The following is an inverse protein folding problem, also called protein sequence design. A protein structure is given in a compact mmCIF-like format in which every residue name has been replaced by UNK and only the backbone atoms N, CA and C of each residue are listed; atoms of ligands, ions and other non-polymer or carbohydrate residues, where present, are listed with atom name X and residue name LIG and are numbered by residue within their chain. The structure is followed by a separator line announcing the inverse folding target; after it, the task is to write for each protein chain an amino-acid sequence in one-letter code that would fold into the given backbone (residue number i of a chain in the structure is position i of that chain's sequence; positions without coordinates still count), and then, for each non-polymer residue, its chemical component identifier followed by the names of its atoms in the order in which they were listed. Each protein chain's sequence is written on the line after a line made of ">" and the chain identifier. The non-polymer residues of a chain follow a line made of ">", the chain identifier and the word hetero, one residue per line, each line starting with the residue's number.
data_IF_494723124107
#
_entry.id   IF_494723124107
#
_cell.length_a   1.000
_cell.length_b   1.000
_cell.length_c   1.000
_cell.angle_alpha   90.00
_cell.angle_beta   90.00
_cell.angle_gamma   90.00
#
_symmetry.space_group_name_H-M   'P 1'
#
loop_
_entity.id
_entity.type
_entity.pdbx_description
1 polymer ?
#
# COMPACT_ATOMS: atom_id res chain seq x y z
N UNK A 1 65.77 -5.78 29.04
CA UNK A 1 66.58 -5.73 27.72
C UNK A 1 66.05 -4.99 27.05
N UNK A 2 66.16 -3.76 26.95
CA UNK A 2 65.49 -3.16 25.79
C UNK A 2 66.44 -2.47 24.72
N UNK A 3 66.46 -2.44 23.85
CA UNK A 3 67.16 -1.96 22.54
C UNK A 3 66.98 -1.01 22.35
N UNK A 4 68.15 0.24 22.21
CA UNK A 4 68.31 1.42 21.97
C UNK A 4 68.44 2.06 20.36
N UNK A 5 67.44 1.73 19.94
CA UNK A 5 68.25 2.39 18.71
C UNK A 5 68.01 3.97 18.74
N UNK A 6 69.45 4.26 17.92
CA UNK A 6 69.79 5.53 17.83
C UNK A 6 69.30 6.63 17.03
N UNK A 7 69.37 7.37 16.84
CA UNK A 7 68.34 8.48 16.02
C UNK A 7 69.52 9.25 14.97
N UNK A 8 69.24 9.54 13.41
CA UNK A 8 70.45 9.96 12.83
C UNK A 8 69.82 11.34 12.63
N UNK A 9 70.42 12.59 12.38
CA UNK A 9 69.70 14.33 12.04
C UNK A 9 68.57 14.06 10.58
N UNK A 10 67.92 14.43 10.86
CA UNK A 10 67.24 15.04 9.64
C UNK A 10 67.24 16.57 8.92
N UNK A 11 67.86 16.84 8.25
CA UNK A 11 68.10 18.27 7.37
C UNK A 11 66.57 19.21 7.58
N UNK A 12 67.06 20.69 7.39
CA UNK A 12 65.68 21.20 7.53
C UNK A 12 64.92 21.75 6.35
N UNK A 13 64.27 21.46 6.51
CA UNK A 13 63.11 21.44 4.94
C UNK A 13 63.08 23.36 4.50
N UNK A 14 63.07 23.54 3.83
CA UNK A 14 63.03 25.11 3.48
C UNK A 14 61.45 25.05 3.09
N UNK A 15 61.06 26.29 4.01
CA UNK A 15 59.36 27.13 3.61
C UNK A 15 59.36 27.56 2.32
N UNK A 16 58.47 27.48 1.64
CA UNK A 16 58.28 28.50 0.46
C UNK A 16 57.52 29.47 0.63
N UNK A 17 58.13 31.08 0.32
CA UNK A 17 57.90 32.23 0.36
C UNK A 17 56.15 32.25 0.19
N UNK A 18 55.23 33.02 0.74
CA UNK A 18 54.47 33.31 1.05
C UNK A 18 54.21 34.62 0.42
N UNK A 19 54.70 34.94 -0.97
CA UNK A 19 54.06 36.30 -1.86
C UNK A 19 52.57 36.57 -1.77
N UNK A 20 51.78 37.10 -1.12
CA UNK A 20 50.47 37.80 -1.43
C UNK A 20 50.38 39.11 -2.37
N UNK A 21 50.16 38.71 -3.95
CA UNK A 21 50.05 39.47 -4.68
C UNK A 21 48.25 39.47 -4.84
N UNK A 22 47.52 41.10 -4.64
CA UNK A 22 46.32 41.34 -4.46
C UNK A 22 45.88 41.88 -6.27
N UNK A 23 45.17 41.02 -7.12
CA UNK A 23 44.83 41.37 -8.34
C UNK A 23 43.34 40.71 -8.74
N UNK A 24 42.44 41.96 -8.05
CA UNK A 24 41.22 41.64 -8.68
C UNK A 24 41.21 41.86 -9.92
N UNK A 25 40.59 40.03 -10.56
CA UNK A 25 40.16 40.06 -11.66
C UNK A 25 38.95 38.76 -11.66
N UNK A 26 38.08 38.83 -11.69
CA UNK A 26 36.60 38.16 -11.32
C UNK A 26 36.50 37.84 -12.98
N UNK A 27 37.32 36.16 -12.53
CA UNK A 27 36.43 35.55 -13.54
C UNK A 27 35.31 34.94 -13.74
N UNK A 28 34.68 35.53 -14.95
CA UNK A 28 33.52 35.52 -15.06
C UNK A 28 32.97 33.58 -15.15
N UNK A 29 32.92 32.73 -14.00
CA UNK A 29 32.45 31.79 -14.08
C UNK A 29 31.29 31.36 -15.19
N UNK A 30 31.45 30.07 -15.86
CA UNK A 30 30.65 29.23 -16.95
C UNK A 30 29.25 29.84 -16.99
N UNK A 31 28.48 30.01 -15.76
CA UNK A 31 27.30 30.61 -14.95
C UNK A 31 27.02 31.59 -15.73
N UNK A 32 27.81 32.62 -15.27
CA UNK A 32 27.46 34.39 -15.69
C UNK A 32 27.55 34.54 -17.35
N UNK A 33 28.45 33.92 -17.39
CA UNK A 33 28.54 33.44 -19.51
C UNK A 33 27.17 32.88 -20.12
N UNK A 34 26.61 32.14 -19.55
CA UNK A 34 25.45 30.91 -19.97
C UNK A 34 23.91 32.18 -19.76
N UNK A 35 24.08 32.54 -18.47
CA UNK A 35 23.65 33.36 -17.75
C UNK A 35 22.96 34.73 -18.70
N UNK A 36 24.35 35.56 -19.19
CA UNK A 36 23.95 36.73 -20.25
C UNK A 36 23.64 36.31 -21.54
N UNK A 37 23.99 35.20 -21.83
CA UNK A 37 23.32 34.45 -23.12
C UNK A 37 21.62 34.38 -23.12
N UNK A 38 21.22 33.42 -21.85
CA UNK A 38 19.60 33.26 -21.89
C UNK A 38 19.08 34.83 -21.61
N UNK A 39 19.62 36.09 -21.68
CA UNK A 39 18.98 37.34 -21.50
C UNK A 39 18.16 37.58 -22.72
N UNK A 40 16.52 38.39 -22.69
CA UNK A 40 15.71 38.88 -23.36
C UNK A 40 16.62 39.92 -24.43
N UNK A 41 17.20 40.37 -25.41
CA UNK A 41 17.76 41.19 -26.30
C UNK A 41 17.17 42.75 -26.15
N UNK A 42 16.15 42.81 -25.47
CA UNK A 42 15.90 44.20 -25.04
C UNK A 42 15.94 45.18 -23.93
N UNK A 43 17.38 44.45 -23.47
CA UNK A 43 17.31 44.90 -21.61
C UNK A 43 19.34 46.04 -21.70
N UNK A 44 19.22 46.52 -22.92
CA UNK A 44 20.32 47.85 -22.70
C UNK A 44 20.10 48.72 -21.62
N UNK A 45 18.80 48.95 -21.15
CA UNK A 45 18.23 49.93 -20.61
C UNK A 45 18.18 49.65 -19.28
N UNK A 46 18.14 48.24 -18.84
CA UNK A 46 17.80 48.00 -16.81
C UNK A 46 18.50 48.65 -16.24
N UNK A 47 18.55 48.78 -14.91
CA UNK A 47 19.41 49.57 -13.93
C UNK A 47 19.30 48.49 -12.73
N UNK A 48 20.43 48.60 -12.27
CA UNK A 48 21.48 47.46 -11.26
C UNK A 48 20.23 46.40 -10.22
N UNK A 49 19.54 47.52 -9.99
CA UNK A 49 18.31 46.78 -9.08
C UNK A 49 17.63 45.94 -9.53
N UNK A 50 17.26 46.18 -10.96
CA UNK A 50 16.14 45.80 -11.73
C UNK A 50 16.78 44.12 -12.46
N UNK A 51 18.14 44.03 -12.16
CA UNK A 51 19.01 43.15 -13.07
C UNK A 51 19.11 42.16 -11.89
N UNK A 52 19.38 42.37 -10.66
CA UNK A 52 19.33 41.67 -9.50
C UNK A 52 17.96 40.96 -9.17
N UNK A 53 16.89 41.72 -9.46
CA UNK A 53 15.68 41.29 -9.12
C UNK A 53 15.64 40.16 -10.26
N UNK A 54 15.54 40.59 -11.64
CA UNK A 54 15.21 39.09 -12.62
C UNK A 54 16.03 37.89 -12.44
N UNK A 55 17.54 38.49 -11.98
CA UNK A 55 18.77 37.22 -11.64
C UNK A 55 18.07 36.34 -10.41
N UNK A 56 17.39 37.00 -9.47
CA UNK A 56 16.81 36.52 -7.92
C UNK A 56 15.50 36.09 -8.50
N UNK A 57 14.65 35.95 -9.41
CA UNK A 57 13.45 35.69 -9.49
C UNK A 57 14.15 34.03 -10.48
N UNK A 58 14.81 34.36 -11.43
CA UNK A 58 15.14 33.09 -11.97
C UNK A 58 15.72 31.50 -11.21
N UNK A 59 16.50 32.02 -10.35
CA UNK A 59 17.44 31.29 -9.70
C UNK A 59 16.05 30.66 -8.58
N UNK A 60 15.51 31.55 -7.94
CA UNK A 60 13.89 31.48 -7.25
C UNK A 60 13.34 30.55 -8.52
N UNK A 61 12.88 30.79 -9.29
CA UNK A 61 12.46 29.57 -10.55
C UNK A 61 12.89 28.39 -10.44
N UNK A 62 13.94 28.75 -10.85
CA UNK A 62 15.17 27.13 -10.84
C UNK A 62 14.76 26.20 -9.44
N UNK A 63 15.27 26.79 -8.20
CA UNK A 63 15.23 26.17 -7.10
C UNK A 63 13.93 25.70 -7.41
N UNK A 64 12.78 26.50 -7.19
CA UNK A 64 11.20 25.57 -7.28
C UNK A 64 11.23 24.16 -8.44
N UNK A 65 11.44 24.68 -9.32
CA UNK A 65 11.71 23.37 -10.70
C UNK A 65 12.76 22.23 -10.06
N UNK A 66 13.65 22.60 -9.36
CA UNK A 66 14.20 21.66 -8.72
C UNK A 66 13.82 20.97 -7.59
N UNK A 67 13.20 21.67 -6.36
CA UNK A 67 11.81 21.03 -5.47
C UNK A 67 11.51 20.14 -5.75
N UNK A 68 10.17 20.65 -6.94
CA UNK A 68 9.23 19.70 -7.55
C UNK A 68 9.73 18.71 -8.22
N UNK A 69 11.44 18.49 -8.69
CA UNK A 69 11.92 16.98 -9.38
C UNK A 69 12.11 16.51 -8.61
N UNK A 70 12.69 17.16 -7.51
CA UNK A 70 12.86 16.28 -6.10
C UNK A 70 11.77 15.48 -5.53
N UNK A 71 10.80 16.13 -5.29
CA UNK A 71 9.73 15.42 -4.89
C UNK A 71 9.02 14.39 -5.45
N UNK A 72 9.00 14.42 -6.86
CA UNK A 72 8.39 13.78 -8.18
C UNK A 72 9.30 12.58 -7.89
N UNK A 73 10.99 12.62 -7.71
CA UNK A 73 11.86 11.51 -7.36
C UNK A 73 11.64 10.10 -5.92
N UNK A 74 11.13 11.13 -5.43
CA UNK A 74 10.81 10.91 -3.83
C UNK A 74 9.32 10.45 -3.94
N UNK A 75 8.32 10.71 -4.70
CA UNK A 75 7.03 10.13 -4.67
C UNK A 75 7.10 8.71 -5.26
N UNK A 76 7.92 8.77 -6.35
CA UNK A 76 8.03 7.68 -7.36
C UNK A 76 8.54 6.50 -6.56
N UNK A 77 10.00 6.84 -5.74
CA UNK A 77 10.77 6.14 -4.80
C UNK A 77 9.82 4.96 -3.51
N UNK A 78 9.09 6.13 -3.09
CA UNK A 78 8.02 5.43 -2.69
C UNK A 78 7.01 4.90 -2.73
N UNK A 79 6.79 5.10 -3.94
CA UNK A 79 5.50 4.04 -4.97
C UNK A 79 6.07 2.35 -5.25
N UNK A 80 7.64 2.73 -5.92
CA UNK A 80 8.41 1.82 -6.23
C UNK A 80 8.50 0.89 -4.75
N UNK A 81 8.71 1.70 -3.69
CA UNK A 81 8.99 0.80 -2.16
C UNK A 81 7.72 -0.02 -1.99
N UNK A 82 6.08 0.57 -2.37
CA UNK A 82 4.96 0.23 -1.90
C UNK A 82 4.51 -1.06 -3.12
N UNK A 83 5.22 -1.12 -4.12
CA UNK A 83 4.92 -2.28 -4.68
C UNK A 83 5.76 -3.35 -4.35
N UNK A 84 7.20 -2.91 -4.25
CA UNK A 84 7.82 -4.27 -3.79
C UNK A 84 7.64 -4.45 -2.63
N UNK A 85 7.05 -3.90 -1.64
CA UNK A 85 6.63 -4.33 -0.10
C UNK A 85 6.02 -5.56 -0.22
N UNK A 86 6.65 -6.89 0.20
CA UNK A 86 6.02 -8.17 0.06
C UNK A 86 5.06 -8.33 1.39
N UNK A 87 4.00 -8.80 1.75
CA UNK A 87 3.52 -9.23 2.99
C UNK A 87 3.46 -10.86 3.17
N UNK A 88 3.55 -11.33 4.20
CA UNK A 88 3.64 -12.86 4.60
C UNK A 88 2.57 -13.01 5.35
N UNK A 89 1.58 -13.80 4.98
CA UNK A 89 0.26 -14.35 5.87
C UNK A 89 0.45 -15.96 5.97
N UNK A 90 0.49 -16.26 7.25
CA UNK A 90 0.65 -17.70 8.07
C UNK A 90 -0.36 -17.75 8.28
N UNK A 91 -1.15 -19.21 7.83
CA UNK A 91 -2.33 -19.71 8.27
C UNK A 91 -1.49 -21.43 8.63
N UNK A 92 -2.30 -20.96 10.42
CA UNK A 92 -1.97 -22.70 10.97
C UNK A 92 -0.33 -23.24 10.37
N UNK A 93 0.82 -22.52 9.96
CA UNK A 93 1.73 -22.58 9.53
C UNK A 93 2.43 -22.65 7.90
N UNK A 94 1.08 -22.63 7.34
CA UNK A 94 1.31 -22.58 6.04
C UNK A 94 1.41 -20.50 5.25
N UNK A 95 2.62 -20.65 5.08
CA UNK A 95 2.83 -19.15 4.42
C UNK A 95 2.85 -18.97 3.31
N UNK A 96 1.87 -17.87 2.99
CA UNK A 96 1.58 -17.05 1.87
C UNK A 96 2.57 -15.91 2.00
N UNK A 97 2.78 -15.65 0.54
CA UNK A 97 3.57 -14.18 0.40
C UNK A 97 3.04 -13.01 -0.76
N UNK A 98 2.69 -12.32 -0.38
CA UNK A 98 1.51 -11.36 -1.70
C UNK A 98 2.25 -10.11 -1.48
N UNK A 99 2.09 -9.11 -2.67
CA UNK A 99 2.15 -7.81 -2.42
C UNK A 99 1.22 -7.01 -1.71
N UNK A 100 1.47 -6.23 -1.10
CA UNK A 100 0.64 -5.00 -0.59
C UNK A 100 -0.19 -4.69 -1.32
N UNK A 101 0.59 -3.98 -2.79
CA UNK A 101 -0.78 -3.52 -3.46
C UNK A 101 -2.27 -4.20 -4.00
N UNK A 102 -1.63 -5.94 -3.96
CA UNK A 102 -2.93 -6.36 -4.22
C UNK A 102 -3.79 -6.89 -3.33
N UNK A 103 -3.66 -6.40 -1.88
CA UNK A 103 -4.34 -6.72 -0.95
C UNK A 103 -5.24 -5.50 -0.74
N UNK A 104 -4.28 -4.01 -1.19
CA UNK A 104 -5.03 -2.42 -1.17
C UNK A 104 -6.48 -2.64 -2.17
N UNK A 105 -6.00 -3.47 -2.59
CA UNK A 105 -7.22 -3.48 -4.22
C UNK A 105 -8.61 -3.33 -3.57
N UNK A 106 -8.62 -3.98 -2.61
CA UNK A 106 -9.99 -4.07 -1.79
C UNK A 106 -10.35 -3.89 -0.19
N UNK A 107 -10.20 -2.71 -0.42
CA UNK A 107 -9.74 -1.84 0.94
C UNK A 107 -11.16 -2.11 2.32
N UNK A 108 -12.12 -2.34 1.85
CA UNK A 108 -12.88 -2.99 2.77
C UNK A 108 -13.49 -4.44 3.04
N UNK A 109 -12.20 -5.45 3.33
CA UNK A 109 -12.20 -6.82 3.14
C UNK A 109 -10.97 -6.89 4.17
N UNK A 110 -10.84 -7.90 5.05
CA UNK A 110 -9.96 -7.66 5.88
C UNK A 110 -8.58 -7.31 5.46
N UNK A 111 -7.99 -7.87 4.64
CA UNK A 111 -6.72 -8.37 4.83
C UNK A 111 -6.22 -7.02 4.18
N UNK A 112 -7.47 -6.46 3.13
CA UNK A 112 -7.49 -4.60 2.51
C UNK A 112 -6.88 -4.03 3.10
N UNK A 113 -7.55 -4.23 4.30
CA UNK A 113 -8.16 -2.68 5.18
C UNK A 113 -6.78 -3.07 6.07
N UNK A 114 -5.73 -2.16 6.19
CA UNK A 114 -4.31 -1.90 7.19
C UNK A 114 -4.89 -1.87 8.51
N UNK A 115 -6.18 -1.10 8.79
CA UNK A 115 -6.64 -1.50 10.50
C UNK A 115 -7.06 -2.33 11.13
N UNK A 116 -7.33 -3.47 10.36
CA UNK A 116 -8.19 -4.62 10.73
C UNK A 116 -6.81 -5.56 10.40
N UNK A 117 -6.37 -5.97 9.69
CA UNK A 117 -5.20 -7.00 9.73
C UNK A 117 -4.41 -7.00 10.54
N UNK A 118 -4.14 -5.35 11.07
CA UNK A 118 -3.23 -5.01 11.89
C UNK A 118 -3.38 -5.66 13.32
N UNK A 119 -4.88 -6.47 14.01
CA UNK A 119 -4.83 -6.91 14.55
C UNK A 119 -3.94 -8.72 14.83
N UNK A 120 -3.54 -8.83 13.31
CA UNK A 120 -3.48 -10.10 13.34
C UNK A 120 -1.89 -10.04 13.31
N UNK A 121 -1.55 -9.09 13.43
CA UNK A 121 0.13 -9.18 13.01
C UNK A 121 0.91 -9.39 14.45
N UNK A 122 1.82 -10.43 14.04
CA UNK A 122 3.13 -10.86 14.95
C UNK A 122 4.45 -10.10 14.40
N UNK A 123 4.75 -9.38 15.20
CA UNK A 123 5.75 -8.76 15.53
C UNK A 123 7.04 -8.81 15.38
N UNK A 124 7.17 -9.81 16.33
CA UNK A 124 8.11 -10.85 15.88
C UNK A 124 8.84 -11.46 15.14
N UNK A 125 8.02 -12.57 14.44
CA UNK A 125 7.93 -13.07 13.02
C UNK A 125 7.41 -12.04 11.79
N UNK A 126 7.20 -11.01 11.94
CA UNK A 126 6.69 -10.06 10.82
C UNK A 126 5.80 -10.66 9.83
N UNK A 127 4.81 -11.36 10.33
CA UNK A 127 4.05 -12.05 9.41
C UNK A 127 2.14 -11.69 9.85
N UNK A 128 1.10 -11.84 9.38
CA UNK A 128 0.33 -11.77 9.93
C UNK A 128 -0.32 -13.43 10.54
N UNK A 129 -1.19 -13.52 11.12
CA UNK A 129 -0.88 -14.88 11.60
C UNK A 129 -2.53 -15.57 11.84
N UNK A 130 -3.12 -16.06 11.21
CA UNK A 130 -4.55 -16.68 11.48
C UNK A 130 -4.39 -18.06 11.94
N UNK A 131 -5.54 -18.80 12.94
CA UNK A 131 -5.82 -19.95 12.98
C UNK A 131 -7.01 -20.15 12.53
N UNK A 132 -7.19 -20.45 11.10
CA UNK A 132 -7.99 -20.70 10.48
C UNK A 132 -7.64 -21.63 9.12
N UNK A 133 -8.56 -22.18 8.26
CA UNK A 133 -8.60 -23.03 7.06
C UNK A 133 -7.79 -22.78 6.16
N UNK A 134 -6.76 -23.46 6.11
CA UNK A 134 -5.71 -23.29 5.53
C UNK A 134 -6.10 -23.37 3.65
N UNK A 135 -6.89 -24.69 4.03
CA UNK A 135 -7.68 -25.32 2.45
C UNK A 135 -8.21 -24.63 1.33
N UNK A 136 -8.51 -23.62 1.93
CA UNK A 136 -9.42 -22.63 1.71
C UNK A 136 -8.51 -20.95 1.43
N UNK A 137 -7.37 -21.05 1.61
CA UNK A 137 -7.12 -19.68 2.16
C UNK A 137 -5.95 -19.16 -0.30
N UNK A 138 -6.06 -20.62 -0.38
CA UNK A 138 -4.93 -20.48 -1.55
C UNK A 138 -6.09 -19.63 -2.35
N UNK A 139 -7.74 -19.84 -2.64
CA UNK A 139 -8.69 -19.20 -3.12
C UNK A 139 -8.77 -17.72 -2.90
N UNK A 140 -9.01 -17.66 -1.30
CA UNK A 140 -9.06 -16.74 -1.00
C UNK A 140 -8.04 -15.25 -1.39
N UNK A 141 -6.68 -15.72 -1.73
CA UNK A 141 -5.94 -14.88 -2.05
C UNK A 141 -5.97 -15.02 -3.46
N UNK A 142 -6.32 -15.48 -4.21
CA UNK A 142 -6.52 -15.67 -5.56
C UNK A 142 -7.24 -14.98 -6.09
N UNK A 143 -8.74 -14.67 -4.82
CA UNK A 143 -9.13 -13.78 -5.20
C UNK A 143 -8.62 -12.11 -5.06
N UNK A 144 -7.74 -12.19 -4.65
CA UNK A 144 -7.30 -10.18 -4.66
C UNK A 144 -6.28 -10.38 -6.09
N UNK A 145 -5.13 -11.54 -6.59
CA UNK A 145 -4.37 -11.67 -7.57
C UNK A 145 -5.50 -10.91 -8.49
N UNK A 146 -6.40 -11.99 -9.06
CA UNK A 146 -7.48 -12.41 -9.98
C UNK A 146 -8.48 -10.90 -10.20
N UNK A 147 -8.35 -10.06 -9.20
CA UNK A 147 -8.76 -9.01 -9.28
C UNK A 147 -10.55 -9.42 -9.18
N UNK A 148 -10.94 -10.54 -8.39
CA UNK A 148 -12.50 -10.58 -7.79
C UNK A 148 -12.94 -11.95 -8.11
N UNK A 149 -12.07 -12.68 -8.78
CA UNK A 149 -12.49 -14.51 -8.93
C UNK A 149 -12.51 -15.07 -7.76
N UNK A 150 -13.66 -15.37 -7.66
CA UNK A 150 -13.77 -16.25 -6.60
C UNK A 150 -14.10 -17.30 -6.82
N UNK A 151 -13.59 -18.42 -6.48
CA UNK A 151 -13.82 -20.06 -6.95
C UNK A 151 -13.36 -20.94 -5.69
N UNK A 152 -14.70 -21.81 -5.11
CA UNK A 152 -14.04 -22.88 -4.25
C UNK A 152 -13.30 -24.14 -4.68
N UNK A 153 -11.94 -24.51 -3.71
CA UNK A 153 -11.44 -25.81 -4.42
C UNK A 153 -12.71 -26.96 -3.83
N UNK A 154 -12.92 -27.78 -4.81
CA UNK A 154 -13.52 -28.76 -5.27
C UNK A 154 -13.63 -29.82 -3.72
N UNK A 155 -12.26 -29.76 -3.40
CA UNK A 155 -12.31 -30.66 -1.93
C UNK A 155 -12.33 -30.19 -0.66
N UNK A 156 -13.03 -28.75 -0.87
CA UNK A 156 -13.24 -28.29 0.54
C UNK A 156 -15.12 -28.07 0.25
N UNK A 157 -15.71 -28.02 1.72
CA UNK A 157 -17.35 -28.17 1.42
C UNK A 157 -17.72 -26.66 1.66
N UNK A 158 -18.63 -26.41 1.38
CA UNK A 158 -19.41 -25.12 0.50
C UNK A 158 -19.26 -24.50 1.89
N UNK A 159 -19.81 -25.21 3.02
CA UNK A 159 -20.42 -24.59 3.84
C UNK A 159 -18.90 -23.73 4.80
N UNK A 160 -17.91 -24.71 5.02
CA UNK A 160 -16.46 -24.63 5.22
C UNK A 160 -16.30 -23.22 4.78
N UNK A 161 -15.92 -23.06 3.20
CA UNK A 161 -15.67 -21.94 2.63
C UNK A 161 -16.78 -20.82 2.91
N UNK A 162 -17.60 -21.06 2.58
CA UNK A 162 -18.78 -19.65 2.70
C UNK A 162 -18.43 -19.11 4.70
N UNK A 163 -18.14 -19.64 5.33
CA UNK A 163 -17.42 -19.42 6.63
C UNK A 163 -16.02 -19.15 6.43
N UNK A 164 -15.07 -18.92 5.49
CA UNK A 164 -13.97 -18.57 5.51
C UNK A 164 -13.81 -16.84 4.59
N UNK A 165 -14.76 -17.16 3.42
CA UNK A 165 -15.37 -15.83 2.87
C UNK A 165 -16.23 -14.50 3.61
N UNK A 166 -16.57 -14.99 4.49
CA UNK A 166 -17.43 -14.28 5.44
C UNK A 166 -16.35 -13.54 6.60
N UNK A 167 -15.35 -15.11 7.13
CA UNK A 167 -14.24 -14.36 8.16
C UNK A 167 -13.78 -13.17 6.94
N UNK A 168 -13.18 -13.45 6.01
CA UNK A 168 -11.89 -12.77 5.46
C UNK A 168 -12.33 -11.19 5.02
N UNK A 169 -14.38 -11.23 4.92
CA UNK A 169 -15.19 -9.85 4.96
C UNK A 169 -15.00 -9.76 3.44
N UNK A 170 -14.84 -10.67 2.30
CA UNK A 170 -14.41 -10.59 1.06
C UNK A 170 -16.18 -9.92 0.27
N UNK A 171 -16.55 -9.51 1.13
CA UNK A 171 -18.22 -8.64 0.54
C UNK A 171 -19.37 -9.53 -0.12
N UNK A 172 -20.22 -8.84 -0.15
CA UNK A 172 -21.79 -9.28 -0.39
C UNK A 172 -21.84 -9.87 -1.72
N UNK A 173 -20.53 -8.98 -2.40
CA UNK A 173 -20.62 -8.90 -4.38
C UNK A 173 -19.73 -10.44 -4.01
N UNK A 174 -18.67 -10.99 -3.82
CA UNK A 174 -17.88 -12.18 -3.74
C UNK A 174 -18.80 -13.35 -3.04
N UNK A 175 -19.42 -13.22 -2.06
CA UNK A 175 -21.08 -14.05 -1.65
C UNK A 175 -21.78 -14.56 -2.96
N UNK A 176 -22.27 -13.13 -3.58
CA UNK A 176 -23.51 -13.90 -4.60
C UNK A 176 -22.78 -14.27 -5.63
N UNK A 177 -21.65 -14.29 -6.31
CA UNK A 177 -20.78 -14.90 -7.26
C UNK A 177 -20.77 -16.22 -6.65
N UNK A 178 -20.22 -16.62 -5.31
CA UNK A 178 -19.90 -17.99 -5.18
C UNK A 178 -21.35 -18.65 -4.88
N UNK A 179 -22.31 -18.08 -3.97
CA UNK A 179 -23.91 -18.79 -4.23
C UNK A 179 -24.12 -18.69 -5.70
N UNK A 180 -23.95 -17.98 -6.98
CA UNK A 180 -24.41 -18.28 -8.50
C UNK A 180 -23.72 -19.72 -8.76
N UNK A 181 -22.54 -19.70 -8.58
CA UNK A 181 -21.42 -20.40 -9.13
C UNK A 181 -21.78 -21.84 -8.39
N UNK A 182 -22.38 -22.07 -7.37
CA UNK A 182 -22.59 -23.40 -6.18
C UNK A 182 -23.94 -23.77 -6.85
N UNK A 183 -25.22 -22.82 -7.42
CA UNK A 183 -26.73 -22.92 -7.78
C UNK A 183 -27.04 -22.68 -6.91
N UNK A 184 -27.01 -22.30 -5.60
CA UNK A 184 -27.25 -22.01 -4.35
C UNK A 184 -28.46 -21.10 -4.10
N UNK A 185 -29.71 -21.44 -3.83
CA UNK A 185 -31.23 -20.33 -3.97
C UNK A 185 -30.82 -19.77 -2.77
N UNK A 186 -30.69 -18.13 -2.92
CA UNK A 186 -31.19 -17.65 -2.08
C UNK A 186 -32.16 -17.97 -1.05
N UNK A 187 -31.92 -18.06 0.08
CA UNK A 187 -32.83 -18.09 1.19
C UNK A 187 -33.90 -16.76 1.14
N UNK A 188 -34.52 -17.20 0.91
CA UNK A 188 -35.20 -16.43 0.96
C UNK A 188 -35.93 -15.88 2.30
N UNK A 189 -35.10 -14.69 2.90
CA UNK A 189 -35.98 -14.35 4.30
C UNK A 189 -37.41 -14.30 4.43
N UNK A 190 -38.18 -15.02 5.03
CA UNK A 190 -38.99 -15.16 5.44
C UNK A 190 -39.52 -14.00 6.14
N UNK A 191 -40.61 -13.42 5.63
CA UNK A 191 -41.19 -11.87 6.25
C UNK A 191 -42.17 -12.36 7.23
N UNK A 192 -41.98 -12.71 8.29
CA UNK A 192 -42.98 -13.38 9.14
C UNK A 192 -44.24 -12.06 9.53
N UNK A 193 -45.36 -12.41 9.45
CA UNK A 193 -46.51 -11.58 9.76
C UNK A 193 -46.11 -10.96 11.32
N UNK A 194 -45.98 -9.37 11.40
CA UNK A 194 -46.15 -9.11 12.90
C UNK A 194 -46.99 -9.52 13.75
N UNK A 195 -48.33 -9.88 13.57
CA UNK A 195 -49.54 -10.54 14.57
C UNK A 195 -48.83 -11.74 15.30
N UNK A 196 -49.12 -12.59 15.97
CA UNK A 196 -48.65 -13.64 16.83
C UNK A 196 -49.51 -14.36 16.15
N UNK A 197 -50.69 -14.41 15.76
CA UNK A 197 -51.90 -15.25 15.48
C UNK A 197 -51.27 -15.65 14.04
N UNK A 198 -51.60 -14.59 13.00
CA UNK A 198 -51.21 -14.82 11.91
C UNK A 198 -49.79 -15.18 11.59
N UNK A 199 -48.95 -15.16 12.50
CA UNK A 199 -47.68 -15.92 12.12
C UNK A 199 -47.58 -17.75 12.19
N UNK A 200 -48.53 -17.63 13.74
CA UNK A 200 -48.90 -19.02 13.88
C UNK A 200 -50.26 -19.70 12.41
N UNK A 201 -51.06 -19.30 12.41
CA UNK A 201 -51.35 -19.50 11.27
C UNK A 201 -50.56 -19.99 10.01
N UNK A 202 -49.70 -18.52 9.46
CA UNK A 202 -48.79 -18.94 8.45
C UNK A 202 -47.62 -19.95 8.34
N UNK A 203 -47.11 -20.40 9.97
CA UNK A 203 -46.64 -21.23 10.54
C UNK A 203 -46.87 -23.05 10.39
N UNK A 204 -48.23 -22.80 10.55
CA UNK A 204 -49.50 -23.85 10.16
C UNK A 204 -49.05 -24.37 8.92
N UNK A 205 -49.44 -23.25 8.06
CA UNK A 205 -49.58 -23.83 6.88
C UNK A 205 -48.31 -24.20 6.19
N UNK A 206 -46.92 -23.53 6.39
CA UNK A 206 -45.42 -23.70 5.43
C UNK A 206 -45.17 -25.46 6.05
N UNK A 207 -45.44 -25.16 7.47
CA UNK A 207 -44.78 -26.39 8.18
C UNK A 207 -45.87 -27.44 8.51
N UNK A 208 -47.29 -28.10 7.67
CA UNK A 208 -47.92 -28.66 8.38
C UNK A 208 -48.27 -30.00 9.34
N UNK A 209 -46.51 -30.49 9.02
CA UNK A 209 -46.61 -31.67 9.73
C UNK A 209 -45.67 -31.19 11.37
N UNK A 210 -45.60 -30.13 11.75
CA UNK A 210 -45.40 -29.72 12.55
C UNK A 210 -45.79 -29.22 13.67
N UNK A 211 -47.41 -28.96 13.47
CA UNK A 211 -48.58 -28.48 14.07
C UNK A 211 -49.55 -29.42 14.26
N UNK A 212 -49.93 -29.57 15.47
CA UNK A 212 -51.12 -30.94 15.88
C UNK A 212 -52.47 -30.68 14.67
N UNK A 213 -52.41 -29.08 14.92
CA UNK A 213 -53.84 -28.40 14.25
C UNK A 213 -53.75 -28.31 12.98
N UNK A 214 -52.86 -28.16 12.42
CA UNK A 214 -52.31 -28.82 10.51
C UNK A 214 -53.05 -30.15 10.47
N UNK A 215 -52.39 -31.11 10.89
CA UNK A 215 -52.62 -32.60 11.09
C UNK A 215 -54.09 -33.02 10.52
N UNK A 216 -54.71 -32.13 11.34
CA UNK A 216 -56.31 -32.51 11.50
C UNK A 216 -56.95 -31.81 10.62
N UNK A 217 -56.86 -30.69 9.89
CA UNK A 217 -57.35 -29.91 8.82
C UNK A 217 -56.64 -30.34 7.52
N UNK A 218 -55.85 -31.57 7.37
CA UNK A 218 -55.59 -32.14 5.85
C UNK A 218 -55.97 -33.58 5.84
N UNK A 219 -57.29 -34.05 6.68
CA UNK A 219 -58.01 -35.07 6.64
C UNK A 219 -59.30 -34.80 5.73
#
# INVERSE_FOLDING_TARGET
>A
MQSVRQSEPIQPVHQPHNDIEPSSTHRRTTFERLFEKSMPQKQSIWNSTQKDTYVSDIINVQSLLNVRAIESQQRKRETNNLLEERIIINLCGDRYETHRTTLELYPNTLLGNRKRRKYYYDKTRKEYFFDRNRACFEAILYYYQSHGRLRRPAYVPIDVFLEEVTFFQLGEEALTQLRKDENLKEVKKVQLPKSRFRRHIWATMEYPDYSITAKITYI
#
